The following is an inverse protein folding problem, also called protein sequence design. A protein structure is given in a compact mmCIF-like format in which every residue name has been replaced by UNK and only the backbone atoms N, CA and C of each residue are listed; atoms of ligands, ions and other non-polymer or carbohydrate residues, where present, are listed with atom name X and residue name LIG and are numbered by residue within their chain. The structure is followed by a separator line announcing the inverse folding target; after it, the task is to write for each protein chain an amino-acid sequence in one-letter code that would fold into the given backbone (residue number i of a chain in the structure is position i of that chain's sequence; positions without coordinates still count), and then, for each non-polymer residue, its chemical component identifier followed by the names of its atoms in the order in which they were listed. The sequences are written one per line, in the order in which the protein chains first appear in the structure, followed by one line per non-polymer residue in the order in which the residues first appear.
data_IF_823742381663
#
_entry.id   IF_823742381663
#
_cell.length_a   1.000
_cell.length_b   1.000
_cell.length_c   1.000
_cell.angle_alpha   90.00
_cell.angle_beta   90.00
_cell.angle_gamma   90.00
#
_symmetry.space_group_name_H-M   'P 1'
#
loop_
_entity.id
_entity.type
_entity.pdbx_description
1 polymer ?
#
# COMPACT_ATOMS: atom_id res chain seq x y z
N UNK A 1 -11.37 -13.16 -0.37
CA UNK A 1 -10.24 -12.39 -1.03
C UNK A 1 -9.29 -12.10 0.05
N UNK A 2 -7.91 -12.06 0.66
CA UNK A 2 -6.80 -11.85 0.95
C UNK A 2 -5.73 -10.49 0.43
N UNK A 3 -5.85 -9.32 1.46
CA UNK A 3 -5.08 -8.53 1.35
C UNK A 3 -3.94 -8.12 2.20
N UNK A 4 -2.65 -8.14 1.99
CA UNK A 4 -1.49 -7.96 2.49
C UNK A 4 -0.58 -6.81 2.24
N UNK A 5 0.24 -6.17 2.83
CA UNK A 5 0.50 -5.25 2.79
C UNK A 5 2.29 -5.39 3.02
N UNK A 6 3.17 -5.29 1.99
CA UNK A 6 4.30 -5.61 1.64
C UNK A 6 5.49 -4.14 2.22
N UNK A 7 4.69 -2.99 1.58
CA UNK A 7 5.33 -1.92 1.93
C UNK A 7 4.33 -0.39 1.73
N UNK A 8 4.69 0.21 2.68
CA UNK A 8 3.35 1.43 3.33
C UNK A 8 3.91 2.89 2.83
N UNK A 9 5.04 2.65 3.08
CA UNK A 9 6.00 4.38 2.72
C UNK A 9 5.17 5.09 1.64
N UNK A 10 5.45 5.92 1.05
CA UNK A 10 5.45 6.94 0.12
C UNK A 10 7.03 7.23 0.10
N UNK A 11 7.09 7.71 -1.23
CA UNK A 11 8.17 9.32 -1.43
C UNK A 11 9.55 7.79 -1.84
N UNK A 12 10.03 7.95 -0.42
CA UNK A 12 11.32 6.96 -0.38
C UNK A 12 11.17 5.76 0.49
N UNK A 13 11.91 4.92 0.94
CA UNK A 13 12.10 3.69 1.75
C UNK A 13 13.13 4.43 3.30
N UNK A 14 12.67 4.24 4.06
CA UNK A 14 12.67 4.66 5.16
C UNK A 14 13.40 3.58 6.37
N UNK A 15 14.83 4.09 6.70
CA UNK A 15 15.05 2.94 7.60
C UNK A 15 14.99 3.39 9.00
N UNK A 16 15.00 2.63 10.11
CA UNK A 16 15.24 3.55 11.62
C UNK A 16 16.42 3.65 11.73
N UNK A 17 16.58 4.74 12.34
CA UNK A 17 17.87 5.28 12.87
C UNK A 17 18.62 4.43 14.64
N UNK A 18 19.74 4.69 14.91
CA UNK A 18 20.21 3.79 15.52
C UNK A 18 19.58 4.97 17.16
N UNK A 19 19.19 5.35 16.99
CA UNK A 19 18.91 6.42 17.99
C UNK A 19 17.29 6.38 18.07
N UNK A 20 16.24 6.29 17.24
CA UNK A 20 15.23 5.63 17.15
C UNK A 20 15.25 4.18 17.68
N UNK A 21 16.10 3.00 17.59
CA UNK A 21 16.01 1.87 18.24
C UNK A 21 16.22 2.18 19.32
N UNK A 22 17.24 2.77 19.79
CA UNK A 22 17.64 2.92 21.25
C UNK A 22 16.27 3.61 22.11
N UNK A 23 15.49 4.80 21.47
CA UNK A 23 14.50 5.06 22.37
C UNK A 23 13.43 4.16 22.66
N UNK A 24 13.07 3.16 21.67
CA UNK A 24 12.16 1.71 21.65
C UNK A 24 13.00 1.04 23.16
N UNK A 25 13.99 0.93 22.75
CA UNK A 25 13.88 0.00 24.06
C UNK A 25 14.03 0.89 25.53
N UNK A 26 14.81 1.59 25.20
CA UNK A 26 14.78 2.49 26.41
C UNK A 26 12.79 2.61 26.84
N UNK A 27 12.15 2.96 25.82
CA UNK A 27 10.88 2.90 26.62
C UNK A 27 10.13 1.90 26.83
N UNK A 28 10.47 0.43 25.87
CA UNK A 28 10.04 -0.73 26.89
C UNK A 28 10.66 -0.71 28.01
N UNK A 29 11.68 -0.70 28.40
CA UNK A 29 12.37 -0.83 29.66
C UNK A 29 11.66 -0.51 30.74
N UNK A 30 11.76 1.02 30.76
CA UNK A 30 10.99 1.81 31.56
C UNK A 30 9.67 1.53 31.91
N UNK A 31 8.90 0.92 30.90
CA UNK A 31 7.24 0.61 31.27
C UNK A 31 7.21 -0.50 32.04
N UNK A 32 8.62 -1.74 31.83
CA UNK A 32 7.88 -3.05 32.15
C UNK A 32 8.23 -3.01 34.06
N UNK A 33 7.65 -4.13 33.96
CA UNK A 33 7.64 -4.51 35.90
C UNK A 33 8.44 -5.76 36.29
N UNK A 34 9.05 -5.95 37.39
CA UNK A 34 9.46 -7.11 37.61
C UNK A 34 9.14 -8.16 37.00
N UNK A 35 7.87 -8.65 37.13
CA UNK A 35 7.30 -9.99 36.43
C UNK A 35 7.27 -10.03 35.50
N UNK A 36 7.22 -8.50 34.28
CA UNK A 36 7.57 -8.91 32.52
C UNK A 36 9.01 -9.14 32.51
N UNK A 37 9.86 -9.04 33.61
CA UNK A 37 10.82 -9.53 32.98
C UNK A 37 11.71 -10.67 33.41
N UNK A 38 11.20 -11.36 34.67
CA UNK A 38 11.06 -12.44 35.13
C UNK A 38 11.70 -14.19 34.89
N UNK A 39 11.22 -14.27 33.27
CA UNK A 39 11.96 -15.37 32.42
C UNK A 39 11.30 -14.66 30.62
N UNK A 40 12.17 -16.13 29.90
CA UNK A 40 12.14 -15.33 28.84
C UNK A 40 10.48 -15.18 28.08
N UNK A 41 10.15 -16.44 28.72
CA UNK A 41 8.39 -16.75 28.26
C UNK A 41 7.72 -15.06 28.45
N UNK A 42 8.14 -14.16 30.06
CA UNK A 42 7.04 -13.66 30.22
C UNK A 42 7.91 -12.15 29.40
N UNK A 43 9.19 -12.02 29.01
CA UNK A 43 9.54 -11.17 28.17
C UNK A 43 8.75 -10.74 27.16
N UNK A 44 8.99 -12.45 26.58
CA UNK A 44 8.32 -12.45 24.88
C UNK A 44 6.68 -12.28 25.38
N UNK A 45 5.85 -12.40 25.98
CA UNK A 45 4.55 -12.22 26.42
C UNK A 45 4.40 -10.54 26.74
N UNK A 46 5.41 -9.89 27.35
CA UNK A 46 5.25 -8.47 27.70
C UNK A 46 5.47 -7.89 26.06
N UNK A 47 6.37 -7.77 25.55
CA UNK A 47 7.09 -7.10 24.26
C UNK A 47 5.77 -7.52 23.45
N UNK A 48 5.14 -8.71 22.71
CA UNK A 48 4.01 -8.83 22.45
C UNK A 48 2.97 -8.04 22.39
N UNK A 49 2.73 -7.67 23.45
CA UNK A 49 2.00 -6.30 24.22
C UNK A 49 2.16 -4.81 24.32
N UNK A 50 3.26 -4.44 23.98
CA UNK A 50 3.87 -3.40 23.53
C UNK A 50 2.97 -2.79 22.24
N UNK A 51 2.74 -1.51 22.00
CA UNK A 51 2.21 -0.76 21.42
C UNK A 51 3.26 -1.18 20.13
N UNK A 52 2.92 -1.23 18.70
CA UNK A 52 3.74 -1.27 17.47
C UNK A 52 4.95 -0.32 17.23
N UNK A 53 4.33 1.02 17.69
CA UNK A 53 5.59 2.15 17.76
C UNK A 53 6.99 2.02 18.52
N UNK A 54 6.35 0.92 19.59
CA UNK A 54 7.36 0.56 20.51
C UNK A 54 8.09 -0.82 20.21
N UNK A 55 7.52 -1.73 19.92
CA UNK A 55 7.95 -3.15 19.88
C UNK A 55 8.50 -3.51 18.53
N UNK A 56 8.21 -2.52 17.48
CA UNK A 56 8.66 -2.67 16.17
C UNK A 56 8.67 -1.75 15.24
N UNK A 57 8.00 -1.60 14.52
CA UNK A 57 7.93 -0.35 13.02
C UNK A 57 6.78 -0.48 12.41
N UNK A 58 5.82 0.47 11.74
CA UNK A 58 5.02 0.18 11.05
C UNK A 58 5.42 0.08 9.57
N UNK A 59 6.87 -0.03 9.35
CA UNK A 59 7.64 -0.86 7.97
C UNK A 59 8.58 0.61 7.42
N UNK A 60 9.05 0.52 6.81
CA UNK A 60 10.16 1.22 6.00
C UNK A 60 10.15 1.22 4.48
N UNK A 61 9.68 0.49 4.14
CA UNK A 61 9.31 -0.40 3.02
C UNK A 61 8.37 1.01 1.91
N UNK A 62 8.88 1.62 0.52
CA UNK A 62 7.89 1.65 0.13
C UNK A 62 6.50 0.95 -1.03
N UNK A 63 5.48 1.08 -1.56
CA UNK A 63 4.35 0.97 -2.13
C UNK A 63 4.20 -0.67 -2.36
N UNK A 64 3.85 -1.42 -1.70
CA UNK A 64 3.64 -3.13 -2.63
C UNK A 64 2.31 -3.51 -1.80
N UNK A 65 1.01 -3.73 -2.42
CA UNK A 65 0.11 -4.48 -1.94
C UNK A 65 -0.38 -5.81 -2.48
N UNK A 66 -0.33 -6.80 -1.65
CA UNK A 66 -0.39 -8.38 -2.33
C UNK A 66 -2.29 -8.53 -2.22
N UNK A 67 -2.76 -8.94 -3.04
CA UNK A 67 -3.97 -9.07 -3.10
C UNK A 67 -4.08 -10.45 -3.76
N UNK A 68 -4.62 -11.58 -2.98
CA UNK A 68 -4.98 -13.04 -3.22
C UNK A 68 -6.27 -13.73 -3.16
N UNK A 69 -6.89 -13.60 -4.44
CA UNK A 69 -8.57 -13.63 -4.18
C UNK A 69 -8.78 -15.06 -4.21
N UNK A 70 -10.45 -15.56 -4.04
CA UNK A 70 -10.98 -17.06 -3.74
C UNK A 70 -10.76 -17.89 -4.56
N UNK A 71 -10.41 -17.41 -6.06
CA UNK A 71 -10.08 -18.60 -7.11
C UNK A 71 -8.79 -18.70 -7.21
N UNK A 72 -7.72 -18.21 -6.24
CA UNK A 72 -6.37 -18.41 -6.09
C UNK A 72 -5.09 -17.43 -7.10
N UNK A 73 -5.60 -16.30 -7.86
CA UNK A 73 -5.14 -15.58 -8.71
C UNK A 73 -4.37 -14.43 -7.39
N UNK A 74 -2.83 -14.43 -7.91
CA UNK A 74 -1.93 -13.36 -7.21
C UNK A 74 -2.32 -12.09 -8.28
N UNK A 75 -2.76 -10.76 -7.41
CA UNK A 75 -2.46 -9.65 -8.16
C UNK A 75 -1.30 -8.94 -7.02
N UNK A 76 -0.53 -8.42 -7.37
CA UNK A 76 0.40 -7.50 -6.91
C UNK A 76 0.14 -5.94 -7.25
N UNK A 77 -0.10 -5.10 -6.81
CA UNK A 77 0.29 -3.82 -7.00
C UNK A 77 1.09 -2.75 -6.35
N UNK A 78 1.77 -2.16 -7.38
CA UNK A 78 2.56 -1.43 -7.51
C UNK A 78 4.29 -2.76 -7.12
N UNK A 79 5.60 -2.14 -7.41
CA UNK A 79 6.93 -3.01 -7.12
C UNK A 79 7.76 -1.91 -6.69
N UNK A 80 7.21 -0.98 -5.74
CA UNK A 80 8.18 0.03 -4.77
C UNK A 80 9.36 -1.23 -3.95
N UNK A 81 9.74 -0.65 -2.44
CA UNK A 81 10.92 -1.51 -2.01
C UNK A 81 10.07 -2.80 -1.33
N UNK A 82 8.57 -3.04 -1.20
CA UNK A 82 8.16 -3.81 -0.47
C UNK A 82 8.33 -5.02 -0.90
N UNK A 83 7.78 -4.99 -2.39
CA UNK A 83 8.23 -6.20 -3.42
C UNK A 83 9.25 -7.08 -3.42
N UNK A 84 9.95 -6.68 -2.77
CA UNK A 84 11.87 -7.43 -2.42
C UNK A 84 11.06 -8.43 -1.49
N UNK A 85 10.49 -7.98 -0.26
CA UNK A 85 10.08 -9.28 0.51
C UNK A 85 9.07 -10.12 0.22
N UNK A 86 8.06 -9.52 -0.12
CA UNK A 86 7.50 -10.13 -1.30
C UNK A 86 8.12 -11.40 -2.14
N UNK A 87 8.82 -11.11 -2.68
CA UNK A 87 9.45 -11.72 -3.61
C UNK A 87 10.27 -12.86 -2.92
N UNK A 88 10.83 -12.74 -2.09
CA UNK A 88 11.38 -13.70 -1.37
C UNK A 88 10.38 -14.74 0.02
N UNK A 89 9.41 -14.49 -0.06
CA UNK A 89 8.30 -15.20 0.12
C UNK A 89 7.84 -16.30 -1.05
N UNK A 90 7.62 -15.57 -1.77
CA UNK A 90 7.21 -16.27 -2.87
C UNK A 90 8.21 -17.54 -3.63
N UNK A 91 9.52 -17.35 -3.78
CA UNK A 91 11.02 -17.90 -3.84
C UNK A 91 10.59 -19.03 -2.70
N UNK A 92 9.99 -19.14 -1.78
CA UNK A 92 10.18 -20.35 -0.81
C UNK A 92 8.93 -21.59 -1.91
N UNK A 93 7.96 -21.15 -2.70
CA UNK A 93 7.16 -22.23 -3.32
C UNK A 93 7.17 -22.18 -4.71
N UNK A 94 6.54 -22.07 -5.60
CA UNK A 94 6.20 -22.16 -6.82
C UNK A 94 7.26 -21.52 -7.84
N UNK A 95 7.15 -20.14 -7.08
CA UNK A 95 7.72 -19.23 -8.15
C UNK A 95 9.39 -19.58 -8.05
N UNK A 96 9.89 -19.63 -7.04
CA UNK A 96 11.30 -20.55 -6.82
C UNK A 96 11.57 -21.80 -7.72
N UNK A 97 10.85 -22.68 -8.13
CA UNK A 97 10.68 -23.81 -9.10
C UNK A 97 10.53 -23.22 -10.96
N UNK A 98 10.11 -21.62 -11.12
CA UNK A 98 9.81 -21.54 -12.00
C UNK A 98 7.83 -21.58 -12.60
N UNK A 99 7.62 -21.81 -11.71
CA UNK A 99 6.31 -22.37 -11.90
C UNK A 99 4.85 -21.86 -11.84
N UNK A 100 5.51 -20.57 -10.96
CA UNK A 100 4.99 -19.01 -10.63
C UNK A 100 3.98 -18.14 -11.56
N UNK A 101 2.69 -17.76 -11.23
CA UNK A 101 2.32 -16.53 -11.63
C UNK A 101 1.96 -15.94 -11.26
N UNK A 102 1.82 -14.31 -11.77
CA UNK A 102 0.88 -13.76 -11.10
C UNK A 102 0.22 -12.28 -11.92
N UNK A 103 -0.04 -11.16 -11.61
CA UNK A 103 -0.81 -10.18 -12.34
C UNK A 103 0.02 -9.11 -11.47
N UNK A 104 0.49 -7.89 -12.16
CA UNK A 104 1.37 -6.99 -11.61
C UNK A 104 0.10 -6.01 -12.23
N UNK A 105 -0.33 -5.33 -11.37
CA UNK A 105 -1.08 -3.95 -11.21
C UNK A 105 -0.46 -2.49 -11.36
N UNK A 106 0.46 -1.97 -12.52
CA UNK A 106 1.30 -0.61 -11.64
C UNK A 106 0.29 0.79 -12.13
N UNK A 107 0.30 1.29 -10.88
CA UNK A 107 -0.75 2.67 -11.36
C UNK A 107 -0.89 3.79 -11.59
N UNK A 108 1.69 3.95 -11.56
CA UNK A 108 2.01 5.24 -11.60
C UNK A 108 3.82 4.47 -11.57
N UNK A 109 4.59 5.92 -12.26
CA UNK A 109 5.91 5.52 -12.29
C UNK A 109 7.10 6.50 -11.47
N UNK A 110 6.48 6.83 -10.88
CA UNK A 110 7.22 7.34 -9.66
C UNK A 110 7.94 6.40 -8.82
N UNK A 111 9.12 6.83 -8.52
CA UNK A 111 9.88 5.71 -8.01
C UNK A 111 9.55 4.84 -6.93
N UNK A 112 9.32 5.05 -6.03
CA UNK A 112 8.39 4.63 -4.50
C UNK A 112 7.52 3.41 -5.28
N UNK A 113 6.42 3.88 -6.61
CA UNK A 113 5.86 2.48 -6.79
C UNK A 113 6.55 1.22 -8.20
N UNK A 114 8.30 1.77 -8.39
CA UNK A 114 8.49 1.29 -8.99
C UNK A 114 10.26 0.42 -8.54
N UNK A 115 10.54 1.16 -7.42
CA UNK A 115 11.93 0.77 -7.32
C UNK A 115 12.39 -0.52 -6.69
N UNK A 116 11.67 -1.36 -6.60
CA UNK A 116 11.83 -2.64 -6.13
C UNK A 116 11.72 -3.51 -7.05
N UNK A 117 11.38 -3.13 -8.03
CA UNK A 117 11.10 -3.87 -9.44
C UNK A 117 12.65 -5.01 -9.48
N UNK A 118 13.51 -3.93 -10.25
CA UNK A 118 15.13 -4.31 -10.46
C UNK A 118 15.45 -5.32 -9.46
N UNK A 119 14.73 -5.73 -8.01
CA UNK A 119 15.09 -6.08 -7.09
C UNK A 119 14.18 -7.81 -6.79
N UNK A 120 13.39 -7.61 -7.38
CA UNK A 120 11.83 -8.41 -7.44
C UNK A 120 12.54 -9.92 -8.04
N UNK A 121 13.35 -10.96 -6.92
CA UNK A 121 13.75 -12.16 -7.61
C UNK A 121 12.76 -13.08 -8.04
N UNK A 122 11.63 -12.89 -8.24
CA UNK A 122 10.99 -14.33 -9.27
C UNK A 122 10.85 -13.94 -10.64
N UNK A 123 11.52 -12.53 -11.12
CA UNK A 123 11.30 -12.45 -12.17
C UNK A 123 12.85 -12.56 -12.95
N UNK A 124 13.57 -12.84 -12.41
CA UNK A 124 14.51 -13.61 -13.05
C UNK A 124 14.65 -15.17 -12.79
N UNK A 125 13.76 -15.81 -12.51
CA UNK A 125 13.68 -17.00 -12.76
C UNK A 125 12.54 -17.74 -14.24
N UNK A 126 13.66 -18.76 -14.85
CA UNK A 126 13.03 -19.17 -16.07
C UNK A 126 11.87 -19.95 -15.70
N UNK A 127 10.55 -19.54 -16.32
CA UNK A 127 9.21 -20.63 -16.24
C UNK A 127 8.02 -19.48 -15.40
N UNK A 128 8.45 -18.60 -14.43
CA UNK A 128 7.29 -17.95 -14.51
C UNK A 128 6.70 -17.30 -15.15
N UNK A 129 5.67 -16.53 -14.85
CA UNK A 129 4.99 -15.75 -15.75
C UNK A 129 4.55 -14.66 -15.25
N UNK A 130 4.65 -13.14 -15.66
CA UNK A 130 3.73 -12.11 -15.06
C UNK A 130 3.35 -11.36 -16.59
N UNK A 131 2.05 -10.98 -16.01
CA UNK A 131 1.37 -9.97 -16.72
C UNK A 131 1.30 -9.18 -16.14
N UNK A 132 1.45 -7.66 -16.82
CA UNK A 132 1.77 -6.10 -16.36
C UNK A 132 0.79 -5.52 -16.65
N UNK A 133 -0.53 -5.19 -16.28
CA UNK A 133 -1.39 -3.96 -16.18
C UNK A 133 -1.23 -2.83 -16.16
N UNK A 134 -1.61 -1.81 -16.97
CA UNK A 134 -1.78 -0.55 -16.40
C UNK A 134 -2.16 1.10 -17.59
N UNK A 135 -2.78 1.79 -16.66
CA UNK A 135 -3.77 2.57 -17.95
C UNK A 135 -2.30 3.50 -18.90
N UNK A 136 -1.23 3.13 -18.50
CA UNK A 136 0.13 3.93 -18.83
C UNK A 136 -0.06 3.14 -20.40
N UNK A 137 0.07 3.43 -21.43
CA UNK A 137 0.47 3.29 -22.88
C UNK A 137 1.67 2.90 -23.19
N UNK A 138 3.26 3.69 -22.59
CA UNK A 138 3.79 3.32 -22.54
C UNK A 138 4.96 2.55 -21.40
N UNK A 139 4.11 1.92 -20.39
CA UNK A 139 4.50 1.12 -19.01
C UNK A 139 5.88 0.29 -19.37
N UNK A 140 5.57 -0.50 -20.68
CA UNK A 140 7.03 -1.49 -20.52
C UNK A 140 8.23 -0.54 -21.14
N UNK A 141 7.78 0.44 -22.01
CA UNK A 141 9.45 1.63 -22.59
C UNK A 141 9.74 2.14 -20.54
N UNK A 142 8.59 2.33 -20.06
CA UNK A 142 8.97 3.24 -18.97
C UNK A 142 9.96 2.42 -17.86
N UNK A 143 9.43 0.92 -17.74
CA UNK A 143 10.35 0.01 -16.89
C UNK A 143 11.39 -0.51 -17.77
N UNK A 144 11.53 -0.49 -19.07
CA UNK A 144 12.58 -1.01 -19.62
C UNK A 144 13.93 0.63 -19.16
N UNK A 145 13.22 1.51 -19.61
CA UNK A 145 13.95 3.26 -18.73
C UNK A 145 14.58 3.05 -17.48
N UNK A 146 14.21 2.45 -16.56
CA UNK A 146 14.47 2.19 -15.30
C UNK A 146 15.40 1.62 -14.88
N UNK A 147 15.83 0.65 -16.06
CA UNK A 147 16.72 -0.41 -15.81
C UNK A 147 17.95 -0.50 -17.15
N UNK A 148 17.85 0.41 -17.74
CA UNK A 148 19.00 1.20 -18.39
C UNK A 148 20.16 0.87 -17.44
N UNK A 149 21.36 0.55 -18.59
CA UNK A 149 22.89 0.33 -17.71
C UNK A 149 23.50 0.97 -16.68
N UNK A 150 23.15 2.63 -17.40
CA UNK A 150 23.69 3.82 -16.91
C UNK A 150 22.84 3.68 -15.09
N UNK A 151 22.09 3.11 -15.51
CA UNK A 151 20.77 3.58 -13.78
C UNK A 151 20.98 1.74 -12.97
N UNK A 152 20.72 0.58 -14.03
CA UNK A 152 20.98 -0.35 -13.59
C UNK A 152 21.26 -1.72 -14.05
N UNK A 153 22.95 -2.46 -13.37
CA UNK A 153 23.69 -3.51 -14.67
C UNK A 153 23.03 -4.17 -14.83
N UNK A 154 21.74 -4.66 -14.50
CA UNK A 154 20.54 -5.42 -15.42
C UNK A 154 19.66 -5.42 -15.83
N UNK A 155 19.63 -5.26 -17.25
CA UNK A 155 18.52 -4.98 -18.07
C UNK A 155 16.97 -5.54 -17.93
N UNK A 156 16.21 -4.77 -18.19
CA UNK A 156 14.68 -5.79 -17.82
C UNK A 156 14.64 -6.77 -18.67
N UNK A 157 15.12 -6.83 -19.64
CA UNK A 157 15.07 -8.12 -20.66
C UNK A 157 15.96 -9.18 -20.37
N UNK A 158 17.09 -9.19 -19.53
CA UNK A 158 17.99 -9.74 -19.02
C UNK A 158 16.92 -10.85 -17.57
N UNK A 159 16.00 -11.05 -17.24
CA UNK A 159 15.29 -11.45 -16.48
C UNK A 159 14.36 -12.04 -17.25
N UNK A 160 14.92 -13.76 -16.70
CA UNK A 160 14.06 -14.62 -17.48
C UNK A 160 13.01 -15.05 -17.68
N UNK A 161 11.94 -14.73 -17.04
CA UNK A 161 10.58 -14.93 -16.66
C UNK A 161 9.69 -14.12 -17.80
N UNK A 162 8.82 -15.01 -18.34
CA UNK A 162 7.76 -14.14 -19.24
C UNK A 162 7.34 -13.17 -18.63
N UNK A 163 7.58 -12.18 -19.38
CA UNK A 163 7.01 -10.77 -19.05
C UNK A 163 5.52 -10.42 -20.48
N UNK A 164 4.25 -10.17 -20.20
CA UNK A 164 3.60 -9.61 -21.13
C UNK A 164 2.83 -7.77 -20.37
N UNK A 165 2.36 -7.34 -21.08
CA UNK A 165 1.80 -6.08 -20.94
C UNK A 165 1.03 -5.91 -21.79
N UNK A 166 -0.18 -5.31 -20.55
CA UNK A 166 -1.12 -5.17 -21.05
C UNK A 166 -2.04 -3.55 -20.53
N UNK A 167 -2.31 -2.60 -21.88
CA UNK A 167 -2.83 -1.22 -21.57
C UNK A 167 -4.13 -1.65 -21.73
N UNK A 168 -4.87 -1.27 -20.32
CA UNK A 168 -6.13 -1.16 -19.87
C UNK A 168 -6.51 0.00 -20.14
N UNK A 169 -7.77 0.34 -20.11
CA UNK A 169 -8.59 1.78 -20.05
C UNK A 169 -8.91 2.04 -18.40
N UNK A 170 -8.89 3.68 -18.34
CA UNK A 170 -9.62 3.93 -17.55
C UNK A 170 -10.71 4.28 -17.59
N UNK A 171 -11.53 3.81 -16.18
CA UNK A 171 -13.00 4.63 -16.23
C UNK A 171 -13.95 3.32 -16.99
N UNK A 172 -12.95 2.08 -17.36
CA UNK A 172 -13.73 1.03 -18.05
C UNK A 172 -13.35 -0.03 -17.30
N UNK A 173 -14.04 -1.04 -17.00
CA UNK A 173 -13.62 -2.79 -16.02
C UNK A 173 -13.17 -3.74 -17.44
N UNK A 174 -12.16 -3.93 -16.93
CA UNK A 174 -11.59 -5.27 -17.60
C UNK A 174 -11.47 -6.80 -16.41
N UNK A 175 -11.35 -7.61 -16.78
CA UNK A 175 -11.48 -8.93 -15.85
C UNK A 175 -10.08 -9.65 -16.29
N UNK A 176 -9.58 -10.71 -14.81
CA UNK A 176 -8.66 -11.26 -15.02
C UNK A 176 -9.16 -12.53 -14.77
N UNK A 177 -9.65 -13.14 -15.57
CA UNK A 177 -10.39 -14.67 -15.33
C UNK A 177 -12.05 -14.36 -14.77
N UNK A 178 -12.09 -14.38 -13.74
CA UNK A 178 -13.30 -14.60 -13.23
C UNK A 178 -13.55 -13.23 -12.69
N UNK A 179 -12.04 -12.14 -12.19
CA UNK A 179 -11.99 -11.24 -11.26
C UNK A 179 -12.54 -9.81 -11.98
N UNK A 180 -13.16 -9.09 -11.32
CA UNK A 180 -13.71 -7.64 -12.13
C UNK A 180 -13.02 -6.71 -11.38
N UNK A 181 -12.15 -5.91 -12.31
CA UNK A 181 -10.99 -5.28 -12.56
C UNK A 181 -11.55 -3.92 -12.82
N UNK A 182 -11.67 -2.54 -12.22
CA UNK A 182 -12.08 -0.91 -12.27
C UNK A 182 -10.92 -0.57 -11.94
N UNK A 183 -9.90 0.45 -13.39
CA UNK A 183 -9.41 1.39 -13.31
C UNK A 183 -9.66 2.69 -13.21
N UNK A 184 -8.87 3.48 -12.09
CA UNK A 184 -9.57 5.50 -11.72
C UNK A 184 -8.43 6.48 -12.15
N UNK A 185 -8.44 6.89 -13.00
CA UNK A 185 -7.12 8.14 -12.93
C UNK A 185 -8.02 9.05 -11.95
N UNK A 186 -6.56 9.40 -11.23
CA UNK A 186 -6.49 10.18 -9.80
C UNK A 186 -5.94 11.26 -10.30
N UNK A 187 -6.07 12.66 -8.85
CA UNK A 187 -5.81 13.76 -9.29
C UNK A 187 -4.26 13.54 -8.61
N UNK A 188 -2.79 13.60 -9.39
CA UNK A 188 -2.14 13.44 -8.87
C UNK A 188 -1.26 13.82 -9.90
N UNK A 189 0.30 14.83 -9.49
CA UNK A 189 1.01 15.23 -10.88
C UNK A 189 1.42 14.00 -11.45
N UNK A 190 1.45 14.57 -13.01
CA UNK A 190 2.28 13.34 -13.72
C UNK A 190 1.64 11.93 -13.72
N UNK A 191 0.25 12.18 -13.19
CA UNK A 191 -0.89 10.99 -13.44
C UNK A 191 -0.69 10.15 -12.74
N UNK A 192 -1.79 9.43 -12.27
CA UNK A 192 -1.59 8.19 -11.03
C UNK A 192 -3.03 7.34 -11.49
N UNK A 193 -3.24 5.91 -11.15
CA UNK A 193 -4.52 5.48 -11.25
C UNK A 193 -5.30 4.10 -10.13
N UNK A 194 -6.19 4.85 -9.76
CA UNK A 194 -6.05 3.74 -8.47
C UNK A 194 -7.39 2.22 -9.33
N UNK A 195 -7.13 1.22 -8.09
CA UNK A 195 -7.84 0.08 -8.77
C UNK A 195 -8.82 -0.22 -7.69
N UNK A 196 -9.77 -0.41 -8.34
CA UNK A 196 -11.10 -1.32 -7.56
C UNK A 196 -11.14 -2.53 -7.98
N UNK A 197 -11.01 -3.97 -7.20
CA UNK A 197 -11.14 -5.64 -7.38
C UNK A 197 -12.03 -6.02 -6.57
N UNK A 198 -13.16 -6.41 -7.63
CA UNK A 198 -14.19 -7.03 -7.07
C UNK A 198 -13.64 -8.77 -7.67
N UNK A 199 -14.70 -9.42 -5.95
CA UNK A 199 -14.10 -11.04 -6.01
C UNK A 199 -15.55 -11.32 -5.45
N UNK A 200 -16.47 -11.61 -6.39
CA UNK A 200 -17.38 -12.29 -5.99
C UNK A 200 -18.54 -11.28 -5.57
N UNK A 201 -18.68 -11.26 -4.16
CA UNK A 201 -19.52 -9.94 -3.30
C UNK A 201 -18.90 -9.15 -2.80
N UNK A 202 -16.62 -9.48 -2.79
CA UNK A 202 -16.13 -8.89 -1.85
C UNK A 202 -15.41 -7.77 -3.02
N UNK A 203 -15.17 -6.21 -2.40
CA UNK A 203 -14.73 -5.49 -2.53
C UNK A 203 -13.48 -4.41 -1.61
N UNK A 204 -12.48 -4.61 -2.72
CA UNK A 204 -11.22 -3.61 -2.82
C UNK A 204 -11.04 -2.64 -3.37
N UNK A 205 -10.87 -1.69 -2.86
CA UNK A 205 -10.41 -0.47 -3.54
C UNK A 205 -9.28 0.29 -3.27
N UNK A 206 -8.19 0.59 -3.62
CA UNK A 206 -7.19 1.42 -3.54
C UNK A 206 -6.84 2.28 -4.42
N UNK A 207 -7.04 3.83 -3.85
CA UNK A 207 -6.74 4.77 -4.51
C UNK A 207 -5.57 5.21 -5.30
N UNK A 208 -4.30 4.46 -4.72
CA UNK A 208 -3.21 4.67 -4.54
C UNK A 208 -2.13 6.49 -4.37
N UNK A 209 -1.61 6.92 -5.46
CA UNK A 209 -1.34 8.97 -4.68
C UNK A 209 -2.46 9.30 -5.60
N UNK A 210 -2.74 10.21 -4.52
CA UNK A 210 -4.17 11.27 -4.53
C UNK A 210 -3.97 12.18 -4.15
N UNK A 211 -4.74 13.56 -4.79
CA UNK A 211 -4.55 14.90 -3.89
C UNK A 211 -6.39 15.14 -3.95
N UNK A 212 -6.94 14.80 -3.14
CA UNK A 212 -8.65 15.35 -3.28
C UNK A 212 -8.41 16.55 -2.42
N UNK A 213 -9.45 17.67 -2.93
CA UNK A 213 -9.28 19.02 -2.08
C UNK A 213 -10.89 18.87 -1.41
N UNK A 214 -10.87 19.23 -0.31
CA UNK A 214 -12.13 19.01 0.21
C UNK A 214 -13.48 20.61 -0.21
N UNK A 215 -13.00 21.16 -0.87
CA UNK A 215 -13.60 22.16 -1.76
C UNK A 215 -14.91 21.62 -2.79
N UNK A 216 -13.90 20.11 -3.92
CA UNK A 216 -14.51 19.47 -5.05
C UNK A 216 -15.37 18.44 -4.49
N UNK A 217 -16.90 18.85 -3.53
CA UNK A 217 -17.94 17.79 -3.74
C UNK A 217 -18.19 17.74 -5.04
N UNK A 218 -18.35 18.20 -5.60
CA UNK A 218 -18.79 18.32 -7.28
C UNK A 218 -17.94 17.10 -7.89
N UNK A 219 -16.45 17.10 -8.21
CA UNK A 219 -15.97 16.73 -8.82
C UNK A 219 -15.38 15.10 -7.76
N UNK A 220 -16.02 15.16 -6.90
CA UNK A 220 -15.80 13.41 -6.39
C UNK A 220 -17.22 12.49 -7.21
N UNK A 221 -18.14 12.71 -7.20
CA UNK A 221 -19.20 12.38 -7.70
C UNK A 221 -18.68 11.29 -9.06
N UNK A 222 -17.82 11.97 -9.95
CA UNK A 222 -17.13 11.25 -10.52
C UNK A 222 -16.25 9.69 -10.62
N UNK A 223 -16.50 9.85 -9.42
CA UNK A 223 -15.41 8.50 -8.18
C UNK A 223 -16.77 7.73 -7.91
N UNK A 224 -17.96 8.27 -7.80
CA UNK A 224 -18.86 7.00 -7.23
C UNK A 224 -19.09 5.52 -7.79
N UNK A 225 -18.44 5.26 -9.05
CA UNK A 225 -18.30 3.87 -9.38
C UNK A 225 -16.87 3.52 -8.84
N UNK A 226 -16.17 3.96 -8.50
CA UNK A 226 -14.66 3.42 -7.94
C UNK A 226 -15.23 2.98 -6.96
N UNK A 227 -15.86 4.05 -6.06
CA UNK A 227 -15.86 4.33 -4.23
C UNK A 227 -17.03 3.13 -3.50
N UNK A 228 -18.16 3.17 -4.43
CA UNK A 228 -19.70 2.40 -3.92
C UNK A 228 -19.14 1.28 -3.42
N UNK A 229 -19.93 1.04 -2.46
CA UNK A 229 -19.85 -0.41 -1.86
C UNK A 229 -18.65 -1.12 -1.07
N UNK A 230 -17.71 -0.41 -0.74
CA UNK A 230 -16.34 -0.78 -0.88
C UNK A 230 -16.41 -1.86 0.78
N UNK A 231 -15.83 -2.54 0.64
CA UNK A 231 -15.08 -3.61 2.18
C UNK A 231 -14.33 -3.15 2.73
N UNK A 232 -13.19 -2.77 2.03
CA UNK A 232 -11.73 -1.79 1.83
C UNK A 232 -11.26 -0.91 1.63
N UNK A 233 -11.13 -0.01 1.91
CA UNK A 233 -10.55 1.58 1.58
C UNK A 233 -9.06 1.60 1.77
N UNK A 234 -8.07 1.77 0.84
CA UNK A 234 -7.13 2.11 1.24
C UNK A 234 -6.49 3.31 0.40
N UNK A 235 -6.32 4.47 1.41
CA UNK A 235 -6.19 5.83 0.82
C UNK A 235 -4.70 6.40 0.94
N UNK A 236 -4.65 7.37 0.00
CA UNK A 236 -3.32 7.88 0.17
C UNK A 236 -3.64 8.94 1.71
N UNK A 237 -2.78 9.07 2.64
CA UNK A 237 -2.50 9.56 3.49
C UNK A 237 -1.41 10.48 4.05
N UNK A 238 -0.50 10.75 3.10
CA UNK A 238 0.79 10.93 3.27
C UNK A 238 1.11 12.09 4.32
N UNK A 239 0.30 13.27 4.39
CA UNK A 239 0.39 14.77 5.04
C UNK A 239 -0.59 14.93 6.18
N UNK A 240 -0.57 15.46 7.01
CA UNK A 240 -1.40 16.09 7.64
C UNK A 240 -2.25 16.90 6.98
N UNK A 241 -3.61 16.86 7.81
CA UNK A 241 -4.36 18.02 6.81
C UNK A 241 -3.72 20.19 6.69
N UNK A 242 -3.01 20.44 7.65
CA UNK A 242 -2.35 21.35 7.57
C UNK A 242 -1.19 21.42 6.30
N UNK A 243 -0.54 19.94 6.19
CA UNK A 243 0.99 19.92 5.19
C UNK A 243 -0.33 19.56 3.74
N UNK A 244 -1.36 19.24 4.03
CA UNK A 244 -1.92 18.90 2.48
C UNK A 244 -2.67 20.19 2.10
N UNK A 245 -3.16 21.01 2.78
CA UNK A 245 -3.70 21.84 2.44
C UNK A 245 -3.11 22.82 2.44
N UNK A 246 -1.37 23.40 2.83
CA UNK A 246 -0.91 24.53 3.10
C UNK A 246 0.56 24.16 2.41
N UNK A 247 1.20 23.86 2.88
CA UNK A 247 2.48 23.50 3.22
C UNK A 247 2.78 22.81 1.96
N UNK A 248 1.86 21.61 1.44
CA UNK A 248 2.50 21.35 -0.01
C UNK A 248 1.20 20.97 -0.67
N UNK A 249 0.43 21.48 -0.82
CA UNK A 249 -0.42 21.99 -1.70
C UNK A 249 -0.29 21.79 -3.05
N UNK A 250 -0.71 20.85 -3.91
CA UNK A 250 -0.31 20.51 -5.23
C UNK A 250 0.80 19.64 -5.60
N UNK A 251 1.32 18.94 -4.32
CA UNK A 251 2.34 17.79 -4.05
C UNK A 251 1.27 16.53 -4.46
N UNK A 252 0.69 16.28 -4.65
CA UNK A 252 -0.65 15.02 -4.93
C UNK A 252 -0.81 14.16 -3.86
N UNK A 253 -0.84 14.92 -2.99
CA UNK A 253 -1.61 13.60 -2.05
C UNK A 253 -2.25 14.06 -1.17
N UNK A 254 -3.22 13.49 -0.34
CA UNK A 254 -4.73 13.50 0.88
C UNK A 254 -3.96 13.50 2.27
N UNK A 255 -4.70 14.04 3.13
CA UNK A 255 -4.88 13.58 4.37
C UNK A 255 -5.27 12.96 5.12
N UNK A 256 -5.23 12.56 6.19
CA UNK A 256 -6.22 11.00 6.86
C UNK A 256 -7.81 12.02 7.22
N UNK A 257 -8.12 13.23 7.48
CA UNK A 257 -9.60 13.70 7.44
C UNK A 257 -9.81 13.52 6.22
N UNK A 258 -9.24 13.79 4.60
CA UNK A 258 -10.13 13.83 3.74
C UNK A 258 -10.51 11.94 3.51
N UNK A 259 -9.35 11.38 3.64
CA UNK A 259 -9.94 9.91 3.72
C UNK A 259 -11.19 9.55 4.14
N UNK A 260 -10.69 10.16 5.43
CA UNK A 260 -11.90 9.17 6.77
C UNK A 260 -13.60 10.14 5.66
N UNK A 261 -13.61 11.29 5.60
CA UNK A 261 -14.82 12.33 4.87
C UNK A 261 -15.52 11.37 3.49
N UNK A 262 -14.14 11.23 3.22
CA UNK A 262 -14.25 10.06 1.50
C UNK A 262 -15.18 8.29 1.85
N UNK A 263 -14.75 8.21 2.98
CA UNK A 263 -14.74 6.45 3.37
C UNK A 263 -16.53 7.03 4.08
N UNK A 264 -16.96 7.59 4.95
CA UNK A 264 -17.62 8.19 5.35
C UNK A 264 -19.28 7.87 3.85
N UNK A 265 -18.27 9.08 3.14
CA UNK A 265 -19.56 9.70 2.42
C UNK A 265 -20.04 8.35 1.33
N UNK A 266 -19.50 7.14 1.34
CA UNK A 266 -19.06 6.37 0.25
C UNK A 266 -19.49 4.93 1.02
N UNK A 267 -19.80 5.07 2.63
CA UNK A 267 -20.00 3.76 3.20
C UNK A 267 -19.11 2.65 3.02
N UNK A 268 -17.65 3.04 3.19
CA UNK A 268 -16.31 2.17 3.07
C UNK A 268 -16.97 1.53 4.33
N UNK A 269 -16.82 0.05 4.79
CA UNK A 269 -16.95 -0.57 5.53
C UNK A 269 -15.58 -0.75 6.54
N UNK A 270 -14.37 -0.61 6.05
CA UNK A 270 -13.20 -0.77 6.37
C UNK A 270 -12.29 0.51 5.59
N UNK A 271 -11.19 1.61 6.66
CA UNK A 271 -10.19 2.06 6.00
C UNK A 271 -8.99 1.73 6.80
N UNK A 272 -8.21 2.06 5.57
CA UNK A 272 -6.49 2.17 5.54
C UNK A 272 -5.94 3.71 5.34
N UNK A 273 -5.55 3.84 6.40
CA UNK A 273 -4.28 5.10 6.06
C UNK A 273 -3.64 4.72 5.48
N UNK A 274 -2.87 5.08 4.24
CA UNK A 274 -1.58 4.06 3.26
C UNK A 274 -0.55 5.99 2.97
N UNK A 275 0.35 4.78 2.58
CA UNK A 275 1.57 6.26 1.70
C UNK A 275 2.21 7.24 2.94
N UNK A 276 2.62 6.48 4.06
CA UNK A 276 3.28 7.47 4.82
C UNK A 276 4.35 7.94 4.64
N UNK A 277 4.65 9.37 4.80
CA UNK A 277 5.58 10.21 4.69
C UNK A 277 6.88 9.87 5.49
N UNK A 278 7.85 9.08 4.21
CA UNK A 278 8.98 8.99 5.20
C UNK A 278 9.43 9.57 6.21
N UNK A 279 9.84 10.81 6.53
CA UNK A 279 9.83 11.85 7.10
C UNK A 279 9.24 11.42 8.86
N UNK A 280 7.90 10.85 8.90
CA UNK A 280 6.98 10.32 9.98
C UNK A 280 7.71 9.46 10.95
N UNK A 281 8.24 9.83 11.97
CA UNK A 281 7.92 8.71 13.07
C UNK A 281 7.10 7.83 13.04
N UNK A 282 7.53 6.79 13.86
CA UNK A 282 5.94 5.80 14.27
C UNK A 282 5.64 6.30 14.91
N UNK A 283 5.92 7.07 15.93
CA UNK A 283 5.30 7.90 16.78
C UNK A 283 4.40 8.80 16.43
N UNK A 284 4.59 10.08 15.32
CA UNK A 284 3.98 10.64 14.55
C UNK A 284 2.60 9.60 13.85
N UNK A 285 2.80 8.54 13.23
CA UNK A 285 1.86 7.56 12.98
C UNK A 285 0.92 7.25 14.00
N UNK A 286 1.18 7.24 15.22
CA UNK A 286 0.54 6.71 15.92
C UNK A 286 -0.37 7.84 16.55
N UNK A 287 0.19 9.04 16.45
CA UNK A 287 -0.32 10.53 16.84
C UNK A 287 -1.01 10.48 15.71
N UNK A 288 -1.29 10.28 14.48
CA UNK A 288 -2.33 10.35 13.02
C UNK A 288 -3.34 9.43 13.40
N UNK A 289 -2.92 8.13 13.88
CA UNK A 289 -4.33 7.41 13.95
C UNK A 289 -4.79 7.18 14.91
N UNK A 290 -4.60 7.80 15.95
CA UNK A 290 -5.18 8.53 17.80
C UNK A 290 -6.45 9.46 16.69
N UNK A 291 -5.70 10.76 15.88
CA UNK A 291 -6.59 11.93 15.73
C UNK A 291 -7.38 11.47 14.37
N UNK A 292 -7.21 10.53 13.75
CA UNK A 292 -8.23 10.02 12.87
C UNK A 292 -9.62 9.61 13.62
N UNK A 293 -9.33 8.30 14.80
CA UNK A 293 -9.86 7.87 15.58
C UNK A 293 -11.13 8.83 16.24
N UNK A 294 -10.38 9.88 16.75
CA UNK A 294 -11.30 11.19 17.35
C UNK A 294 -12.02 11.73 16.40
N UNK A 295 -11.63 12.18 15.16
CA UNK A 295 -12.13 12.58 13.95
C UNK A 295 -13.60 11.94 13.57
N UNK A 296 -13.51 10.51 13.50
CA UNK A 296 -14.19 9.89 13.15
C UNK A 296 -15.25 9.34 14.30
N UNK A 297 -14.94 9.55 15.36
CA UNK A 297 -15.78 9.71 16.52
C UNK A 297 -16.86 11.36 16.83
N UNK A 298 -15.91 11.88 16.33
CA UNK A 298 -16.85 13.46 15.89
C UNK A 298 -17.72 13.66 14.75
N UNK A 299 -17.42 12.41 14.21
CA UNK A 299 -18.29 12.99 12.83
C UNK A 299 -19.42 11.86 12.63
N UNK A 300 -20.53 12.83 13.10
CA UNK A 300 -22.13 12.03 12.97
C UNK A 300 -23.02 11.39 11.96
N UNK A 301 -21.63 11.58 10.81
CA UNK A 301 -22.06 10.30 9.72
C UNK A 301 -21.61 9.18 9.52
N UNK A 302 -20.18 9.37 10.74
CA UNK A 302 -19.41 7.48 10.82
C UNK A 302 -20.56 6.56 11.18
N UNK A 303 -20.96 5.29 10.74
CA UNK A 303 -21.28 4.34 11.12
C UNK A 303 -20.70 3.97 12.60
N UNK A 304 -21.25 3.33 13.77
CA UNK A 304 -20.77 2.78 14.76
C UNK A 304 -19.65 1.31 14.71
N UNK A 305 -19.65 0.67 13.44
CA UNK A 305 -18.52 -0.08 13.08
C UNK A 305 -18.24 0.03 11.78
N UNK A 306 -17.70 1.44 12.21
CA UNK A 306 -16.77 2.31 10.70
C UNK A 306 -15.73 1.71 11.09
N UNK A 307 -14.32 0.80 11.02
CA UNK A 307 -13.10 0.83 11.23
C UNK A 307 -11.93 1.55 10.80
N UNK A 308 -11.05 2.90 11.14
CA UNK A 308 -10.16 2.85 10.77
C UNK A 308 -8.40 2.52 11.30
N UNK A 309 -7.92 1.95 10.36
CA UNK A 309 -6.51 1.33 10.81
C UNK A 309 -5.76 2.30 9.97
N UNK A 310 -4.21 2.11 10.13
CA UNK A 310 -3.03 2.24 9.73
C UNK A 310 -2.30 1.58 9.25
N UNK A 311 -2.19 1.47 7.78
CA UNK A 311 -1.13 0.50 7.23
C UNK A 311 0.52 0.47 8.07
N UNK A 312 1.19 -0.81 8.33
CA UNK A 312 1.92 -1.37 8.45
C UNK A 312 2.44 -2.63 7.82
N UNK A 313 3.81 -3.11 7.42
CA UNK A 313 4.52 -4.04 6.58
C UNK A 313 4.40 -5.33 7.36
N UNK A 314 3.22 -6.34 6.78
CA UNK A 314 2.96 -7.62 7.46
C UNK A 314 1.29 -7.38 7.82
N UNK A 315 0.73 -6.02 8.00
CA UNK A 315 -0.87 -6.48 8.35
C UNK A 315 -1.30 -6.94 6.96
N UNK A 316 -2.71 -7.86 7.18
CA UNK A 316 -3.34 -8.53 5.98
C UNK A 316 -5.32 -8.11 6.83
N UNK A 317 -5.47 -8.52 5.65
CA UNK A 317 -7.10 -8.38 5.95
C UNK A 317 -7.72 -10.01 5.08
N UNK A 318 -8.64 -10.21 5.78
CA UNK A 318 -9.45 -11.50 5.13
C UNK A 318 -10.81 -10.92 4.46
N UNK A 319 -11.83 -10.66 3.46
CA UNK A 319 -12.84 -9.91 3.08
C UNK A 319 -13.75 -11.39 2.91
#
# INVERSE_FOLDING_TARGET
MRIKFWGVRGSFPTTLSTESIEEKIITALTIAKPGDISSEESVRTFVANLPLSVRGTYGGNTTCIEVRTDSGELIIIDCGSGVINLGNELMAGDFGQGKGSANIFLTHTHWDHINGLPFFSPLFIKGNKFNFYSPLPDLQERIEYQQVKTHFPVGFDDMEASKRFFTVKSDEYFHINDIKIYSKSMPHPGGSYGIRIEDGDKVFVYTSDCEFNINAVDDIRDYDDFFKNTDLLVFDTQYTIQEALIDKMSWGHSSASIAIDIAVLYEAKKLVLFHHDPGYSDDKLNTILSNARSYINANRKAKDDFLSEIAYEGLEFEL
#
